data_IF_722021362443
#
_entry.id   IF_722021362443
#
_cell.length_a   1.000
_cell.length_b   1.000
_cell.length_c   1.000
_cell.angle_alpha   90.00
_cell.angle_beta   90.00
_cell.angle_gamma   90.00
#
_symmetry.space_group_name_H-M   'P 1'
#
loop_
_entity.id
_entity.type
_entity.pdbx_description
1 polymer ?
#
# COMPACT_ATOMS: atom_id res chain seq x y z
N UNK A 1 -14.25 -6.38 -24.85
CA UNK A 1 -13.60 -7.02 -24.44
C UNK A 1 -12.72 -5.92 -23.56
N UNK A 2 -12.55 -4.45 -23.64
CA UNK A 2 -12.32 -3.25 -22.92
C UNK A 2 -13.58 -2.52 -22.19
N UNK A 3 -14.18 -3.57 -22.10
CA UNK A 3 -15.66 -2.96 -21.05
C UNK A 3 -15.74 -3.54 -20.14
N UNK A 4 -16.09 -2.79 -19.29
CA UNK A 4 -16.66 -3.72 -17.99
C UNK A 4 -17.49 -3.32 -16.81
N UNK A 5 -18.42 -4.11 -16.30
CA UNK A 5 -19.42 -4.09 -15.38
C UNK A 5 -19.05 -3.91 -14.10
N UNK A 6 -19.11 -2.44 -13.20
CA UNK A 6 -18.86 -2.59 -12.03
C UNK A 6 -20.03 -2.91 -10.94
N UNK A 7 -19.73 -3.72 -10.11
CA UNK A 7 -20.37 -4.70 -8.92
C UNK A 7 -20.21 -3.76 -7.64
N UNK A 8 -20.78 -2.95 -6.64
CA UNK A 8 -20.28 -2.87 -5.49
C UNK A 8 -20.61 -3.84 -4.53
N UNK A 9 -19.51 -3.81 -4.02
CA UNK A 9 -19.53 -4.98 -2.43
C UNK A 9 -19.48 -3.97 -1.17
N UNK A 10 -19.93 -4.34 -0.18
CA UNK A 10 -20.37 -3.97 0.87
C UNK A 10 -18.70 -3.73 1.45
N UNK A 11 -18.02 -2.79 2.35
CA UNK A 11 -17.01 -3.45 3.44
C UNK A 11 -17.08 -3.11 4.47
N UNK A 12 -18.64 -2.68 4.57
CA UNK A 12 -19.17 -2.69 6.09
C UNK A 12 -20.70 -3.14 5.72
N UNK A 13 -21.44 -3.74 7.19
CA UNK A 13 -22.32 -3.96 7.35
C UNK A 13 -23.55 -3.35 6.88
N UNK A 14 -23.54 -1.74 7.23
CA UNK A 14 -24.46 -1.01 6.76
C UNK A 14 -24.18 -0.13 5.87
N UNK A 15 -23.87 -0.14 4.69
CA UNK A 15 -23.15 0.65 3.59
C UNK A 15 -24.23 2.15 3.46
N UNK A 16 -23.75 3.09 3.97
CA UNK A 16 -24.22 4.25 3.69
C UNK A 16 -23.99 5.38 2.56
N UNK A 17 -22.88 5.25 2.54
CA UNK A 17 -22.25 6.45 1.91
C UNK A 17 -21.30 5.72 0.72
N UNK A 18 -20.97 6.37 -0.59
CA UNK A 18 -20.48 5.63 -1.91
C UNK A 18 -19.20 4.97 -0.96
N UNK A 19 -18.28 5.97 -0.11
CA UNK A 19 -17.32 4.73 -0.13
C UNK A 19 -17.42 3.77 0.72
N UNK A 20 -18.58 3.39 1.43
CA UNK A 20 -18.30 2.25 2.41
C UNK A 20 -18.42 0.70 1.22
N UNK A 21 -18.22 1.06 0.16
CA UNK A 21 -18.82 0.03 -1.05
C UNK A 21 -17.24 0.10 -1.52
N UNK A 22 -16.73 -0.89 -2.22
CA UNK A 22 -15.69 -1.55 -3.09
C UNK A 22 -16.61 -2.01 -4.30
N UNK A 23 -15.77 -1.25 -5.31
CA UNK A 23 -15.99 -1.61 -6.70
C UNK A 23 -15.56 -2.35 -7.31
N UNK A 24 -15.75 -3.14 -7.64
CA UNK A 24 -15.25 -4.74 -8.64
C UNK A 24 -15.76 -4.68 -10.14
N UNK A 25 -14.92 -4.60 -10.99
CA UNK A 25 -14.65 -4.98 -12.38
C UNK A 25 -14.87 -6.43 -12.87
N UNK A 26 -16.34 -6.46 -13.52
CA UNK A 26 -16.34 -7.13 -14.03
C UNK A 26 -15.89 -7.86 -15.38
N UNK A 27 -14.80 -8.08 -15.71
CA UNK A 27 -14.52 -8.40 -17.42
C UNK A 27 -14.75 -9.37 -17.59
N UNK A 28 -14.83 -9.00 -18.96
CA UNK A 28 -14.78 -10.51 -20.17
C UNK A 28 -14.30 -11.78 -19.76
N UNK A 29 -14.83 -13.07 -19.66
CA UNK A 29 -14.06 -14.13 -20.04
C UNK A 29 -12.74 -14.31 -20.33
N UNK A 30 -13.00 -14.14 -21.42
CA UNK A 30 -12.23 -14.45 -22.46
C UNK A 30 -10.75 -13.35 -22.21
N UNK A 31 -10.90 -12.17 -21.43
CA UNK A 31 -9.94 -11.05 -21.14
C UNK A 31 -9.14 -12.05 -20.09
N UNK A 32 -9.17 -12.39 -18.95
CA UNK A 32 -9.04 -13.09 -18.30
C UNK A 32 -8.04 -14.51 -18.39
N UNK A 33 -8.52 -15.05 -19.31
CA UNK A 33 -8.07 -16.34 -20.04
C UNK A 33 -5.79 -15.26 -20.73
N UNK A 34 -6.34 -14.02 -21.54
CA UNK A 34 -5.14 -13.47 -22.03
C UNK A 34 -4.51 -12.52 -21.23
N UNK A 35 -5.08 -11.97 -20.24
CA UNK A 35 -4.40 -11.53 -19.08
C UNK A 35 -3.86 -12.50 -18.10
N UNK A 36 -3.89 -13.91 -17.95
CA UNK A 36 -3.41 -15.10 -17.66
C UNK A 36 -2.16 -15.19 -17.88
N UNK A 37 -1.94 -15.35 -18.98
CA UNK A 37 -0.92 -15.74 -20.26
C UNK A 37 0.07 -14.61 -20.20
N UNK A 38 -0.65 -13.42 -20.33
CA UNK A 38 0.54 -12.64 -19.70
C UNK A 38 1.25 -11.86 -18.71
N UNK A 39 0.38 -12.56 -17.92
CA UNK A 39 0.62 -12.54 -15.67
C UNK A 39 1.42 -13.59 -15.51
N UNK A 40 1.25 -14.66 -16.25
CA UNK A 40 2.32 -15.75 -16.33
C UNK A 40 4.15 -15.56 -16.85
N UNK A 41 3.90 -14.82 -18.09
CA UNK A 41 5.62 -14.38 -18.70
C UNK A 41 5.90 -13.45 -18.09
N UNK A 42 5.06 -12.27 -17.47
CA UNK A 42 5.70 -10.97 -16.77
C UNK A 42 6.28 -11.46 -15.91
N UNK A 43 5.61 -12.09 -14.70
CA UNK A 43 6.20 -12.97 -13.28
C UNK A 43 7.35 -13.90 -13.47
N UNK A 44 7.64 -14.69 -14.65
CA UNK A 44 8.90 -15.18 -14.77
C UNK A 44 9.87 -14.55 -15.60
N UNK A 45 9.80 -13.33 -15.58
CA UNK A 45 10.62 -12.34 -16.59
C UNK A 45 11.11 -11.06 -14.96
N UNK A 46 10.14 -11.07 -14.23
CA UNK A 46 10.30 -10.42 -12.90
C UNK A 46 10.85 -11.24 -11.90
N UNK A 47 10.40 -12.38 -12.29
CA UNK A 47 11.88 -13.37 -11.00
C UNK A 47 12.99 -13.60 -11.82
N UNK A 48 13.49 -13.96 -12.92
CA UNK A 48 14.79 -13.96 -13.61
C UNK A 48 14.97 -12.45 -13.61
N UNK A 49 14.58 -11.44 -13.21
CA UNK A 49 15.34 -10.28 -13.43
C UNK A 49 15.91 -9.41 -12.11
N UNK A 50 15.33 -10.26 -11.46
CA UNK A 50 15.38 -9.68 -10.01
C UNK A 50 14.83 -8.02 -9.81
N UNK A 51 14.00 -7.62 -10.45
CA UNK A 51 13.30 -6.20 -10.73
C UNK A 51 12.42 -5.80 -9.21
N UNK A 52 11.84 -6.81 -8.89
CA UNK A 52 10.89 -6.26 -7.45
C UNK A 52 11.33 -5.78 -6.29
N UNK A 53 11.43 -5.12 -5.79
CA UNK A 53 11.66 -4.85 -4.49
C UNK A 53 11.45 -5.95 -3.35
N UNK A 54 12.13 -6.64 -2.45
CA UNK A 54 12.58 -7.31 -1.93
C UNK A 54 11.16 -7.17 -1.01
N UNK A 55 11.23 -6.12 -0.45
CA UNK A 55 9.98 -6.05 0.61
C UNK A 55 8.74 -5.70 0.76
N UNK A 56 8.29 -5.50 -0.86
CA UNK A 56 7.37 -5.94 -1.32
C UNK A 56 6.49 -7.26 -1.20
N UNK A 57 5.82 -7.45 -0.82
CA UNK A 57 5.29 -8.78 -0.16
C UNK A 57 3.38 -8.91 -1.02
N UNK A 58 3.35 -7.84 -1.30
CA UNK A 58 1.81 -8.22 -1.81
C UNK A 58 1.47 -8.13 -2.75
N UNK A 59 0.62 -9.61 -3.56
CA UNK A 59 0.35 -9.92 -4.98
C UNK A 59 1.77 -10.95 -5.35
N UNK A 60 2.66 -11.32 -4.19
CA UNK A 60 3.77 -12.46 -4.29
C UNK A 60 3.77 -13.78 -4.16
N UNK A 61 3.86 -14.71 -4.92
CA UNK A 61 3.82 -15.81 -4.44
C UNK A 61 4.70 -15.90 -3.38
N UNK A 62 4.53 -16.79 -2.43
CA UNK A 62 4.99 -17.22 -1.67
C UNK A 62 5.04 -16.09 0.09
N UNK A 63 4.17 -15.21 -0.61
CA UNK A 63 4.17 -13.86 0.99
C UNK A 63 2.46 -13.76 0.43
N UNK A 64 2.50 -13.29 1.52
CA UNK A 64 1.02 -12.86 2.30
C UNK A 64 0.78 -12.07 3.48
N UNK A 65 -0.16 -10.93 3.65
CA UNK A 65 -0.28 -10.51 5.00
C UNK A 65 0.41 -10.74 6.25
N UNK A 66 0.71 -12.19 6.59
CA UNK A 66 1.88 -12.70 7.61
C UNK A 66 2.75 -12.32 7.38
N UNK A 67 3.41 -12.74 6.23
CA UNK A 67 5.05 -12.16 6.14
C UNK A 67 5.24 -10.86 6.02
N UNK A 68 4.62 -10.30 5.65
CA UNK A 68 4.99 -8.67 6.54
C UNK A 68 4.30 -8.64 7.76
N UNK A 69 3.53 -8.47 8.25
CA UNK A 69 3.34 -8.65 9.50
C UNK A 69 4.56 -9.33 10.49
N UNK A 70 5.26 -10.55 10.17
CA UNK A 70 6.08 -11.19 10.63
C UNK A 70 7.10 -10.58 10.50
N UNK A 71 7.75 -9.85 9.73
CA UNK A 71 9.17 -9.14 9.39
C UNK A 71 8.92 -7.86 10.08
N UNK A 72 8.18 -7.34 10.36
CA UNK A 72 7.76 -6.16 10.92
C UNK A 72 7.51 -6.12 12.43
N UNK A 73 6.92 -7.22 13.12
CA UNK A 73 6.75 -7.41 14.38
C UNK A 73 8.29 -7.85 14.89
N UNK A 74 8.71 -8.76 13.98
CA UNK A 74 10.74 -9.37 14.53
C UNK A 74 11.69 -8.51 14.38
N UNK A 75 11.02 -7.43 13.89
CA UNK A 75 12.08 -6.01 13.88
C UNK A 75 11.89 -5.11 15.15
N UNK A 76 10.70 -4.93 15.08
CA UNK A 76 10.03 -4.17 16.40
C UNK A 76 10.65 -4.81 18.11
N UNK A 77 10.52 -6.56 17.79
CA UNK A 77 11.11 -7.44 18.99
C UNK A 77 12.64 -7.41 18.76
N UNK A 78 12.99 -7.49 17.70
CA UNK A 78 14.77 -7.18 17.68
C UNK A 78 15.26 -5.72 18.44
N UNK A 79 14.57 -4.59 17.83
CA UNK A 79 14.82 -3.71 18.56
C UNK A 79 14.66 -3.41 19.81
N UNK A 80 13.50 -4.12 20.88
CA UNK A 80 13.35 -3.83 22.08
C UNK A 80 14.34 -4.79 22.70
N UNK A 81 14.65 -5.81 22.15
CA UNK A 81 15.92 -6.59 22.59
C UNK A 81 17.02 -6.08 22.76
N UNK A 82 17.51 -4.79 21.50
CA UNK A 82 18.50 -3.97 21.81
C UNK A 82 18.42 -2.54 22.77
N UNK A 83 16.92 -2.64 23.04
CA UNK A 83 16.84 -1.30 24.13
C UNK A 83 16.60 -0.20 22.88
N UNK A 84 16.21 -0.92 21.74
CA UNK A 84 15.90 0.81 21.04
C UNK A 84 14.25 0.68 20.97
N UNK A 85 13.85 1.80 20.27
CA UNK A 85 12.53 2.06 19.58
C UNK A 85 11.81 2.16 18.33
N UNK A 86 10.62 1.80 18.16
CA UNK A 86 10.94 1.74 16.43
C UNK A 86 9.59 3.15 16.44
N UNK A 87 9.98 3.65 15.46
CA UNK A 87 8.82 4.92 14.99
C UNK A 87 8.72 3.83 13.81
N UNK A 88 7.16 3.98 13.81
CA UNK A 88 6.13 3.57 12.46
C UNK A 88 5.25 4.60 11.71
N UNK A 89 5.69 4.62 10.43
CA UNK A 89 4.47 5.36 9.56
C UNK A 89 3.75 4.18 9.01
N UNK A 90 2.51 4.22 9.01
CA UNK A 90 1.92 4.02 7.62
C UNK A 90 0.84 4.21 7.03
N UNK A 91 1.04 4.96 5.63
CA UNK A 91 0.93 5.42 4.90
C UNK A 91 -0.43 4.67 4.12
N UNK A 92 -1.40 5.63 4.02
CA UNK A 92 -3.16 5.22 3.12
C UNK A 92 -2.91 5.78 1.85
N UNK A 93 -3.07 5.19 0.34
CA UNK A 93 -2.84 5.60 -0.94
C UNK A 93 -4.71 5.56 -1.36
N UNK A 94 -5.48 6.90 -1.39
CA UNK A 94 -6.21 6.65 -1.57
C UNK A 94 -6.95 6.47 -2.84
N UNK A 95 -7.71 5.23 -2.89
CA UNK A 95 -8.19 4.40 -4.14
C UNK A 95 -6.91 4.15 -5.29
N UNK A 96 -5.82 3.90 -4.38
CA UNK A 96 -4.78 3.49 -5.03
C UNK A 96 -4.65 2.99 -6.78
N UNK A 97 -5.44 1.24 -6.90
CA UNK A 97 -6.01 0.97 -7.86
C UNK A 97 -6.60 2.10 -8.91
N UNK A 98 -7.15 2.62 -8.59
CA UNK A 98 -8.26 3.56 -9.51
C UNK A 98 -7.50 4.96 -10.07
N UNK A 99 -6.15 5.09 -9.41
CA UNK A 99 -5.27 6.68 -9.40
C UNK A 99 -4.16 6.24 -10.27
N UNK A 100 -3.39 4.69 -10.75
CA UNK A 100 -2.57 4.64 -11.72
C UNK A 100 -2.35 4.77 -12.68
N UNK A 101 -1.45 5.69 -12.84
CA UNK A 101 -1.46 6.67 -13.87
C UNK A 101 -0.82 6.09 -15.09
N UNK A 102 -1.24 5.71 -16.12
CA UNK A 102 -0.85 5.13 -17.50
C UNK A 102 0.14 5.26 -17.86
N UNK A 103 0.64 6.62 -18.14
CA UNK A 103 1.98 6.96 -18.36
C UNK A 103 3.38 6.33 -17.94
N UNK A 104 2.86 7.23 -16.40
CA UNK A 104 4.29 6.72 -15.46
C UNK A 104 3.70 5.41 -15.30
N UNK A 105 3.35 4.38 -15.25
CA UNK A 105 3.23 2.97 -15.30
C UNK A 105 4.14 2.02 -16.65
N UNK A 106 4.01 2.95 -17.21
CA UNK A 106 4.53 2.54 -19.06
C UNK A 106 5.68 3.01 -19.09
N UNK A 107 6.15 3.91 -18.33
CA UNK A 107 8.04 4.68 -17.99
C UNK A 107 8.22 3.92 -16.95
N UNK A 108 7.80 2.75 -16.13
CA UNK A 108 8.14 2.66 -15.27
C UNK A 108 8.69 0.57 -15.55
N UNK A 109 7.25 0.23 -16.72
CA UNK A 109 8.00 -0.88 -17.47
C UNK A 109 9.30 -0.97 -18.15
N UNK A 110 9.36 0.42 -19.10
CA UNK A 110 10.45 0.58 -19.75
C UNK A 110 11.71 0.47 -18.67
N UNK A 111 11.50 1.75 -17.86
CA UNK A 111 12.65 1.42 -16.72
C UNK A 111 13.23 0.05 -16.35
N UNK A 112 12.10 -0.75 -15.98
CA UNK A 112 12.52 -2.24 -15.41
C UNK A 112 13.09 -3.40 -16.55
N UNK A 113 13.19 -2.41 -18.33
CA UNK A 113 13.76 -3.19 -19.01
C UNK A 113 13.01 -4.34 -19.89
N UNK A 114 11.51 -4.01 -19.75
CA UNK A 114 10.35 -4.62 -20.63
C UNK A 114 10.36 -4.33 -22.29
N UNK A 115 10.62 -5.36 -23.01
CA UNK A 115 10.16 -5.03 -24.17
C UNK A 115 9.71 -4.05 -24.72
N UNK A 116 9.74 -3.74 -25.64
CA UNK A 116 8.60 -2.09 -26.62
C UNK A 116 7.38 -3.17 -27.15
N UNK A 117 7.68 -4.71 -27.49
CA UNK A 117 6.23 -5.16 -27.64
C UNK A 117 5.53 -5.46 -25.97
N UNK A 118 5.92 -5.78 -24.99
CA UNK A 118 5.42 -5.75 -23.95
C UNK A 118 4.94 -4.82 -23.56
N UNK A 119 5.63 -3.69 -23.49
CA UNK A 119 5.20 -2.11 -23.05
C UNK A 119 4.10 -1.77 -24.36
N UNK A 120 4.00 -2.17 -25.29
CA UNK A 120 3.12 -1.56 -26.30
C UNK A 120 1.47 -2.02 -25.91
N UNK A 121 1.74 -3.90 -25.85
CA UNK A 121 0.62 -4.59 -25.32
C UNK A 121 -0.17 -4.44 -24.18
N UNK A 122 0.78 -3.64 -23.28
CA UNK A 122 0.36 -3.34 -21.91
C UNK A 122 -0.40 -2.02 -22.09
N UNK A 123 -0.06 -0.90 -23.30
CA UNK A 123 -0.18 -0.12 -23.41
C UNK A 123 -1.75 -0.20 -23.70
N UNK A 124 -1.62 -0.99 -24.69
CA UNK A 124 -2.87 -1.32 -25.68
C UNK A 124 -4.20 -2.12 -24.91
N UNK A 125 -3.67 -2.96 -23.92
CA UNK A 125 -4.66 -3.13 -22.47
C UNK A 125 -4.96 -2.47 -21.46
N UNK A 126 -4.93 -0.97 -21.54
CA UNK A 126 -5.10 -0.45 -20.54
C UNK A 126 -5.71 1.21 -21.07
N UNK A 127 -5.75 1.44 -22.79
CA UNK A 127 -6.08 2.48 -23.12
C UNK A 127 -7.50 1.97 -23.98
N UNK A 128 -8.48 3.14 -24.24
CA UNK A 128 -9.81 2.66 -24.96
C UNK A 128 -10.69 1.85 -24.28
N UNK A 129 -10.58 1.73 -22.59
CA UNK A 129 -11.66 1.01 -21.85
C UNK A 129 -12.36 1.83 -21.54
N UNK A 130 -13.86 1.16 -21.31
CA UNK A 130 -15.16 1.70 -20.74
C UNK A 130 -15.57 0.78 -19.53
N UNK A 131 -16.25 1.40 -18.68
CA UNK A 131 -17.33 0.98 -17.47
C UNK A 131 -18.74 1.57 -17.13
N UNK A 132 -19.40 0.60 -16.71
CA UNK A 132 -20.73 0.95 -16.28
C UNK A 132 -21.04 0.50 -15.12
N UNK A 133 -21.89 0.77 -14.28
CA UNK A 133 -21.80 0.26 -12.65
C UNK A 133 -23.98 -0.30 -12.86
N UNK A 134 -23.52 -1.28 -12.19
CA UNK A 134 -24.78 -1.98 -12.27
C UNK A 134 -25.87 -1.67 -10.79
N UNK A 135 -27.08 -1.20 -11.13
CA UNK A 135 -28.00 -1.05 -9.80
C UNK A 135 -27.98 -2.14 -9.02
N UNK A 136 -28.94 -2.29 -8.56
CA UNK A 136 -29.56 -3.23 -7.21
C UNK A 136 -30.27 -4.51 -7.81
N UNK A 137 -31.15 -3.95 -9.68
CA UNK A 137 -31.59 -4.88 -10.41
C UNK A 137 -30.78 -5.66 -11.31
N UNK A 138 -29.42 -5.17 -11.12
CA UNK A 138 -28.58 -5.63 -12.30
C UNK A 138 -28.85 -4.94 -13.73
N UNK A 139 -28.97 -3.78 -13.82
CA UNK A 139 -29.13 -2.95 -14.68
C UNK A 139 -27.48 -1.95 -15.05
N UNK A 140 -27.11 -1.77 -16.11
CA UNK A 140 -26.22 -0.68 -15.93
C UNK A 140 -26.55 0.23 -16.29
N UNK A 141 -25.41 1.15 -15.86
CA UNK A 141 -25.63 2.65 -16.09
C UNK A 141 -25.22 2.72 -17.44
N UNK A 142 -25.14 4.09 -18.44
CA UNK A 142 -24.38 4.68 -19.30
C UNK A 142 -22.70 3.81 -19.23
N UNK A 143 -22.15 3.57 -20.39
CA UNK A 143 -20.56 3.46 -20.03
C UNK A 143 -19.97 4.69 -20.54
N UNK A 144 -18.65 4.97 -19.54
CA UNK A 144 -17.73 6.19 -18.96
C UNK A 144 -16.62 5.73 -19.75
N UNK A 145 -15.65 6.32 -20.08
CA UNK A 145 -14.73 5.68 -20.49
C UNK A 145 -13.67 5.98 -19.10
N UNK A 146 -12.29 5.02 -19.05
CA UNK A 146 -10.85 5.20 -17.97
C UNK A 146 -10.33 5.37 -18.63
N UNK A 147 -9.92 6.62 -18.03
CA UNK A 147 -8.24 7.09 -18.63
C UNK A 147 -7.23 6.93 -17.41
N UNK A 148 -7.28 6.07 -16.42
CA UNK A 148 -6.73 5.80 -15.43
C UNK A 148 -7.06 4.58 -14.38
N UNK A 149 -5.94 4.40 -13.56
CA UNK A 149 -6.43 3.36 -12.53
C UNK A 149 -5.93 1.87 -13.45
N UNK A 150 -6.28 0.69 -12.46
CA UNK A 150 -6.04 -0.42 -13.15
C UNK A 150 -7.54 -1.42 -12.53
N UNK A 151 -8.06 -2.30 -13.20
CA UNK A 151 -9.38 -2.98 -12.98
C UNK A 151 -9.26 -3.91 -11.80
N UNK A 152 -9.76 -3.46 -10.75
CA UNK A 152 -9.89 -4.37 -9.15
C UNK A 152 -10.49 -5.47 -9.54
N UNK A 153 -10.44 -6.78 -10.07
CA UNK A 153 -11.08 -8.05 -10.12
C UNK A 153 -10.54 -8.26 -11.62
N UNK A 154 -9.75 -7.47 -12.02
CA UNK A 154 -8.85 -8.21 -13.01
C UNK A 154 -7.78 -9.15 -12.88
N UNK A 155 -7.08 -10.25 -13.94
CA UNK A 155 -5.58 -10.75 -13.25
C UNK A 155 -4.76 -10.07 -13.39
N UNK A 156 -4.73 -9.14 -14.23
CA UNK A 156 -3.38 -8.27 -14.24
C UNK A 156 -3.51 -6.92 -13.18
N UNK A 157 -4.58 -6.20 -12.73
CA UNK A 157 -4.23 -5.38 -12.08
C UNK A 157 -3.25 -5.31 -11.26
N UNK A 158 -3.26 -6.39 -10.32
CA UNK A 158 -2.76 -6.50 -8.92
C UNK A 158 -1.15 -6.65 -9.33
N UNK A 159 -0.77 -6.79 -10.53
CA UNK A 159 0.52 -7.13 -11.28
C UNK A 159 0.80 -5.64 -11.91
N UNK A 160 -0.19 -5.26 -12.46
CA UNK A 160 0.39 -3.26 -12.58
C UNK A 160 0.53 -2.90 -11.76
N UNK A 161 -0.17 -2.73 -10.84
CA UNK A 161 -0.26 -1.92 -9.16
C UNK A 161 0.97 -2.66 -8.75
N UNK A 162 1.53 -3.86 -8.54
CA UNK A 162 2.94 -4.03 -8.11
C UNK A 162 4.33 -3.31 -8.48
N UNK A 163 4.04 -3.35 -10.17
CA UNK A 163 4.96 -2.62 -10.44
C UNK A 163 4.81 -0.68 -10.44
N UNK A 164 3.49 -0.30 -10.43
CA UNK A 164 3.92 1.20 -10.22
C UNK A 164 4.06 1.52 -9.37
N UNK A 165 3.56 0.69 -7.93
CA UNK A 165 4.56 1.32 -6.49
C UNK A 165 6.04 0.76 -6.58
N UNK A 166 6.57 -0.46 -7.03
CA UNK A 166 7.65 -0.59 -6.72
C UNK A 166 8.77 0.07 -6.26
N UNK A 167 9.35 1.23 -7.02
CA UNK A 167 10.00 2.05 -6.77
C UNK A 167 10.00 3.04 -5.23
N UNK A 168 8.99 3.18 -4.98
CA UNK A 168 8.60 4.08 -3.91
C UNK A 168 9.71 4.14 -2.90
N UNK A 169 10.08 2.97 -2.64
CA UNK A 169 11.48 3.16 -1.32
C UNK A 169 12.88 3.45 -2.20
N UNK A 170 12.46 3.38 -3.50
CA UNK A 170 14.13 3.89 -3.81
C UNK A 170 13.98 5.56 -3.40
N UNK A 171 15.20 5.52 -2.82
CA UNK A 171 15.54 7.08 -2.33
C UNK A 171 14.76 7.42 -0.48
N UNK A 172 14.63 5.83 0.05
CA UNK A 172 14.42 6.61 1.25
C UNK A 172 15.62 6.90 2.01
N UNK A 173 15.78 7.52 3.09
CA UNK A 173 17.04 7.90 3.65
C UNK A 173 17.89 6.18 3.98
N UNK A 174 18.77 6.35 4.91
CA UNK A 174 19.60 5.25 4.93
C UNK A 174 19.61 4.55 6.67
N UNK A 175 18.86 3.54 6.86
CA UNK A 175 18.79 3.30 7.71
C UNK A 175 17.42 3.19 7.88
N UNK A 176 16.67 3.73 7.44
CA UNK A 176 14.65 3.46 7.26
C UNK A 176 14.39 2.33 6.88
N UNK A 177 13.71 1.55 7.10
CA UNK A 177 12.74 0.11 6.24
C UNK A 177 11.74 0.52 5.86
N UNK A 178 11.56 -0.23 4.99
CA UNK A 178 10.12 -0.28 4.29
C UNK A 178 9.20 -1.69 4.08
N UNK A 179 8.14 -1.62 4.41
CA UNK A 179 7.24 -2.56 4.07
C UNK A 179 6.25 -2.73 3.01
N UNK A 180 6.22 -3.45 2.06
CA UNK A 180 5.01 -2.67 0.89
C UNK A 180 3.85 -3.79 0.60
N UNK A 181 2.79 -4.01 0.99
CA UNK A 181 1.80 -5.30 0.77
C UNK A 181 0.54 -4.05 -0.11
N UNK A 182 0.28 -4.48 -1.53
CA UNK A 182 -0.37 -3.69 -2.29
C UNK A 182 -0.44 -3.11 -2.04
N UNK A 183 -1.25 -1.92 -1.91
CA UNK A 183 -1.31 -0.42 -1.44
C UNK A 183 -0.95 0.01 0.13
N UNK A 184 -0.82 -0.57 1.02
CA UNK A 184 -0.41 -0.80 2.29
C UNK A 184 0.92 -0.35 2.54
N UNK A 185 1.65 0.78 2.67
CA UNK A 185 3.02 1.28 2.56
C UNK A 185 3.47 1.48 4.09
N UNK A 186 4.63 1.16 4.73
CA UNK A 186 5.01 0.60 5.96
C UNK A 186 6.47 1.48 5.73
N UNK A 187 6.40 2.41 6.44
CA UNK A 187 8.37 2.62 6.72
C UNK A 187 8.59 2.83 8.11
N UNK A 188 9.66 2.55 8.88
CA UNK A 188 10.01 2.59 9.87
C UNK A 188 11.53 2.57 10.00
N UNK A 189 12.03 2.89 11.27
CA UNK A 189 13.11 3.55 11.47
C UNK A 189 13.41 3.34 12.93
N UNK A 190 14.68 2.04 13.26
CA UNK A 190 14.83 1.79 14.95
C UNK A 190 16.16 3.16 15.51
N UNK A 191 15.84 3.91 16.62
CA UNK A 191 16.19 4.19 17.26
C UNK A 191 16.73 4.30 18.70
N UNK A 192 17.83 4.68 19.31
CA UNK A 192 18.00 4.68 20.64
C UNK A 192 17.11 5.87 21.58
N UNK A 193 16.40 5.41 22.51
CA UNK A 193 15.68 6.98 23.26
C UNK A 193 16.58 8.68 23.26
N UNK A 194 17.53 8.26 23.09
CA UNK A 194 17.89 9.45 23.14
C UNK A 194 18.69 9.67 21.84
N UNK A 195 18.21 9.76 20.83
CA UNK A 195 18.40 10.35 19.47
C UNK A 195 16.72 10.49 19.08
N UNK A 196 15.86 10.53 19.66
CA UNK A 196 14.82 10.86 18.96
C UNK A 196 14.62 12.10 18.58
N UNK A 197 15.08 12.97 18.13
CA UNK A 197 15.36 14.47 17.37
C UNK A 197 15.70 13.50 16.14
N UNK A 198 16.68 12.95 15.86
CA UNK A 198 17.68 12.47 15.31
C UNK A 198 16.36 11.63 14.21
N UNK A 199 15.96 11.00 14.77
CA UNK A 199 14.62 9.68 14.47
C UNK A 199 13.41 10.47 14.30
N UNK A 200 13.16 11.53 14.41
CA UNK A 200 11.85 12.48 13.90
C UNK A 200 12.50 13.20 12.73
N UNK A 201 13.64 13.72 12.58
CA UNK A 201 14.36 14.02 11.14
C UNK A 201 14.16 13.28 10.28
N UNK A 202 14.74 11.97 11.01
CA UNK A 202 15.01 11.33 9.64
C UNK A 202 13.37 10.94 9.31
N UNK A 203 11.92 10.33 9.77
CA UNK A 203 10.67 9.81 9.45
C UNK A 203 10.26 11.08 8.69
N UNK A 204 10.55 12.23 9.30
CA UNK A 204 10.07 13.22 8.45
C UNK A 204 11.00 13.71 6.68
N UNK A 205 11.90 13.42 6.95
CA UNK A 205 12.61 13.15 5.44
C UNK A 205 11.98 11.90 4.78
N UNK A 206 11.51 10.81 5.15
CA UNK A 206 11.42 9.41 4.46
C UNK A 206 9.84 9.90 4.03
N UNK A 207 9.20 10.79 5.30
CA UNK A 207 7.26 10.78 4.92
C UNK A 207 7.55 12.03 3.62
N UNK A 208 8.30 13.16 3.63
CA UNK A 208 8.96 13.96 2.36
C UNK A 208 8.90 13.16 1.19
N UNK A 209 10.14 12.10 1.39
CA UNK A 209 9.94 11.30 0.02
C UNK A 209 8.86 10.57 -0.32
N UNK A 210 8.23 10.05 0.43
CA UNK A 210 6.78 9.06 -0.07
C UNK A 210 5.62 9.96 -0.36
N UNK A 211 5.54 11.33 0.41
CA UNK A 211 4.92 13.12 -0.30
C UNK A 211 4.73 13.25 -1.63
N UNK A 212 6.42 13.12 -2.18
CA UNK A 212 6.97 13.98 -3.54
C UNK A 212 6.81 12.19 -4.60
N UNK A 213 6.53 11.40 -4.09
CA UNK A 213 6.94 10.23 -4.83
C UNK A 213 5.47 9.95 -5.41
N UNK A 214 4.64 10.13 -4.36
CA UNK A 214 2.87 10.02 -4.87
C UNK A 214 2.61 11.10 -5.41
N UNK A 215 3.09 12.04 -5.95
CA UNK A 215 2.85 13.43 -6.49
C UNK A 215 3.76 13.46 -8.16
N UNK A 216 4.84 12.79 -7.74
CA UNK A 216 5.11 12.83 -8.89
C UNK A 216 4.45 11.29 -9.78
N UNK A 217 3.77 10.74 -9.13
CA UNK A 217 3.33 9.30 -9.82
C UNK A 217 1.91 9.21 -10.16
N UNK A 218 1.55 10.17 -9.77
CA UNK A 218 0.07 11.18 -9.55
C UNK A 218 -0.99 10.13 -8.49
N UNK A 219 -0.53 9.40 -7.99
CA UNK A 219 -0.91 9.15 -6.76
C UNK A 219 -1.67 9.31 -5.79
N UNK A 220 -2.82 9.37 -4.96
CA UNK A 220 -3.12 10.30 -3.89
C UNK A 220 -2.62 9.73 -2.35
N UNK A 221 -1.90 9.91 -1.51
CA UNK A 221 -1.41 10.29 -0.56
C UNK A 221 -2.79 10.91 0.51
N UNK A 222 -3.39 10.04 1.66
CA UNK A 222 -4.60 10.15 2.51
C UNK A 222 -3.60 10.57 4.11
N UNK A 223 -3.24 12.17 4.14
CA UNK A 223 -2.47 12.28 5.24
C UNK A 223 -3.15 12.08 6.36
N UNK A 224 -4.58 12.04 6.22
CA UNK A 224 -5.81 12.25 7.71
C UNK A 224 -5.77 10.54 7.71
N UNK A 225 -5.75 9.82 7.12
CA UNK A 225 -5.23 8.13 7.64
C UNK A 225 -3.86 8.11 7.45
N UNK A 226 -3.10 8.33 7.03
CA UNK A 226 -1.76 7.98 7.52
C UNK A 226 -1.44 8.13 9.63
N UNK A 227 -0.89 7.59 10.28
CA UNK A 227 -0.91 6.28 11.31
C UNK A 227 0.65 6.55 11.43
N UNK A 228 1.04 6.74 12.90
CA UNK A 228 2.17 7.41 13.63
C UNK A 228 2.02 6.38 14.87
N UNK A 229 3.07 5.35 14.69
CA UNK A 229 3.48 4.62 15.93
C UNK A 229 4.76 4.61 16.54
N UNK A 230 4.73 5.09 17.72
CA UNK A 230 6.43 4.38 18.24
C UNK A 230 6.40 3.02 19.29
N UNK A 231 6.98 2.16 18.84
CA UNK A 231 6.94 0.67 19.57
C UNK A 231 8.42 0.36 20.09
N UNK A 232 8.21 -0.10 21.39
CA UNK A 232 8.90 -0.31 22.44
C UNK A 232 8.64 -1.03 23.83
N UNK A 233 9.81 -1.33 24.54
CA UNK A 233 9.63 -1.62 25.80
C UNK A 233 8.61 -0.26 26.78
N UNK A 234 7.72 -0.66 27.24
CA UNK A 234 6.65 -0.15 28.63
C UNK A 234 7.69 1.48 28.86
N UNK A 235 8.46 1.02 29.20
CA UNK A 235 9.96 2.15 30.48
C UNK A 235 9.75 3.26 28.87
N UNK A 236 10.17 2.73 28.63
CA UNK A 236 10.78 3.37 26.62
C UNK A 236 9.66 4.38 26.30
N UNK A 237 8.78 3.58 25.92
CA UNK A 237 7.26 4.21 25.17
C UNK A 237 7.04 4.93 26.41
N UNK A 238 6.56 4.88 27.31
CA UNK A 238 5.79 5.67 28.11
C UNK A 238 6.66 6.91 28.17
N UNK A 239 8.20 6.91 27.90
CA UNK A 239 9.02 8.24 27.97
C UNK A 239 8.71 9.00 27.00
N UNK A 240 9.03 8.34 25.86
CA UNK A 240 8.76 9.50 24.66
C UNK A 240 7.46 9.53 24.76
N UNK A 241 5.88 8.94 25.00
CA UNK A 241 4.61 9.72 24.62
C UNK A 241 4.08 10.44 25.81
N UNK A 242 5.22 10.84 26.89
CA UNK A 242 4.94 11.93 27.99
C UNK A 242 5.51 13.34 27.42
N UNK A 243 6.60 13.49 26.32
CA UNK A 243 6.68 14.89 25.71
C UNK A 243 5.61 15.54 24.88
N UNK A 244 5.86 16.61 24.66
CA UNK A 244 5.13 17.43 24.39
C UNK A 244 5.20 17.40 22.59
N UNK A 245 6.02 16.89 22.03
CA UNK A 245 6.30 17.15 20.77
C UNK A 245 7.21 16.04 19.59
N UNK A 246 6.57 14.98 19.83
CA UNK A 246 6.78 13.93 19.06
C UNK A 246 5.90 13.72 18.00
N UNK A 247 6.04 13.54 17.14
CA UNK A 247 5.41 13.75 15.56
C UNK A 247 5.98 13.65 14.15
N UNK A 248 5.81 13.15 13.06
CA UNK A 248 5.80 13.60 11.58
C UNK A 248 4.84 14.70 11.36
N UNK A 249 5.56 15.19 10.23
CA UNK A 249 4.84 16.28 9.55
C UNK A 249 4.63 15.66 8.24
N UNK A 250 3.80 16.09 7.16
CA UNK A 250 3.43 15.48 5.58
C UNK A 250 2.59 16.59 5.18
N UNK A 251 2.96 17.15 4.20
CA UNK A 251 2.35 18.34 3.76
C UNK A 251 1.83 19.50 4.46
N UNK A 252 2.48 19.43 5.65
CA UNK A 252 2.38 20.80 7.10
C UNK A 252 1.01 20.24 7.68
N UNK A 253 0.64 18.88 7.82
CA UNK A 253 -0.12 18.64 8.63
C UNK A 253 0.48 17.68 9.73
N UNK A 254 0.39 17.74 10.93
CA UNK A 254 1.03 16.58 12.41
C UNK A 254 0.25 15.40 11.67
N UNK A 255 0.61 14.24 11.62
CA UNK A 255 0.31 12.94 11.64
C UNK A 255 0.22 12.68 13.44
N UNK A 256 -1.12 12.09 13.70
CA UNK A 256 -1.61 11.73 14.97
C UNK A 256 -0.28 10.46 15.79
N UNK A 257 0.67 10.58 16.66
CA UNK A 257 1.21 9.41 17.45
C UNK A 257 -0.30 8.95 17.92
N UNK A 258 -0.15 7.77 17.85
CA UNK A 258 -1.35 6.99 18.16
C UNK A 258 -1.01 5.69 19.10
N UNK A 259 -1.56 5.23 20.42
CA UNK A 259 -0.94 4.14 21.28
C UNK A 259 -1.06 2.85 20.35
N UNK A 260 -2.06 2.57 19.33
CA UNK A 260 -2.16 1.13 18.71
C UNK A 260 -2.84 2.14 17.45
N UNK A 261 -2.67 1.03 16.37
CA UNK A 261 -3.53 1.26 15.09
C UNK A 261 -3.37 -0.44 14.34
N UNK A 262 -4.17 -0.16 13.62
CA UNK A 262 -4.62 -1.27 12.54
C UNK A 262 -3.35 -1.42 11.57
N UNK A 263 -2.73 -2.68 11.37
CA UNK A 263 -1.99 -2.74 10.14
C UNK A 263 -2.39 -4.16 9.67
N UNK A 264 -2.28 -4.58 8.17
CA UNK A 264 -2.89 -5.99 7.67
C UNK A 264 -4.01 -6.46 8.56
N UNK A 265 -5.20 -5.64 9.11
CA UNK A 265 -5.93 -6.35 9.36
C UNK A 265 -5.55 -7.19 11.15
N UNK A 266 -4.58 -6.79 11.74
CA UNK A 266 -4.30 -6.96 13.10
C UNK A 266 -3.79 -5.52 13.96
N UNK A 267 -4.56 -5.54 14.95
CA UNK A 267 -4.16 -3.83 15.80
C UNK A 267 -2.85 -4.26 16.66
N UNK A 268 -2.50 -3.69 16.49
CA UNK A 268 -0.58 -3.66 16.74
C UNK A 268 -0.67 -2.50 17.79
N UNK A 269 -0.43 -2.71 19.44
CA UNK A 269 0.18 -1.42 20.18
C UNK A 269 1.52 -1.14 20.82
N UNK A 270 1.74 -0.25 20.88
CA UNK A 270 2.99 0.64 21.38
C UNK A 270 4.08 -0.84 21.97
N UNK A 271 3.24 -1.68 22.79
CA UNK A 271 4.36 -2.60 23.59
C UNK A 271 4.27 -3.94 23.33
N UNK A 272 3.70 -4.33 22.06
CA UNK A 272 3.41 -5.45 20.98
C UNK A 272 2.61 -6.61 21.77
N UNK A 273 1.61 -5.88 22.95
CA UNK A 273 1.34 -6.92 24.00
C UNK A 273 -0.07 -7.42 23.31
N UNK A 274 -0.31 -7.29 22.62
CA UNK A 274 -1.78 -7.56 21.69
C UNK A 274 -3.20 -7.72 22.23
N UNK A 275 -3.20 -7.02 23.15
CA UNK A 275 -4.08 -6.61 24.06
C UNK A 275 -5.15 -6.88 23.42
N UNK A 276 -5.31 -5.47 22.71
CA UNK A 276 -6.75 -4.80 22.12
C UNK A 276 -7.24 -5.85 20.87
N UNK A 277 -6.38 -6.64 20.32
CA UNK A 277 -6.55 -7.33 19.22
C UNK A 277 -7.31 -8.67 19.49
N UNK A 278 -6.39 -9.14 21.30
CA UNK A 278 -7.38 -10.42 21.10
C UNK A 278 -9.13 -10.05 21.99
N UNK A 279 -8.92 -8.84 22.36
CA UNK A 279 -10.30 -8.16 22.81
C UNK A 279 -11.09 -7.74 21.51
N UNK A 280 -10.76 -7.27 20.71
CA UNK A 280 -11.72 -7.28 19.80
C UNK A 280 -11.55 -7.92 18.69
N UNK A 281 -11.52 -9.65 18.69
CA UNK A 281 -11.81 -10.95 17.80
C UNK A 281 -12.49 -11.74 19.16
N UNK A 282 -12.25 -11.51 20.22
CA UNK A 282 -13.01 -12.23 21.85
C UNK A 282 -13.87 -11.82 22.19
N UNK A 283 -14.39 -10.48 21.55
CA UNK A 283 -15.88 -10.12 21.43
C UNK A 283 -17.13 -9.66 20.19
N UNK A 284 -16.32 -10.46 18.76
CA UNK A 284 -17.47 -10.38 17.36
C UNK A 284 -17.74 -11.96 17.86
#
# INVERSE_FOLDING_TARGET
WKSSLIIALDKVKNPSTVNDFRPIALLCFLSKVIERIASVRIHAYLADSLILDPYQTGFRAGNSTQTALLKLTDDIRLGINGKKLTFLLLFDFSKAFDTVNHVQLLANLQRSGFSYSAITWVASYLTGRSQATLNSQGIPSSFRPLNKGVPQGSVLGPLLFLLAINDVALGLPSGVQHLIYADDLQVYYQFDEKQLADAMGMMNEAAKHVSQWARNNKLNLNVAKTKELICGSQAYVNRVYSLSKVGTTIDDACIPLECSVRNLGVIIDNELSWREHVMGVSHK
#
